data_IF_929467241874
#
_entry.id   IF_929467241874
#
_cell.length_a   1.000
_cell.length_b   1.000
_cell.length_c   1.000
_cell.angle_alpha   90.00
_cell.angle_beta   90.00
_cell.angle_gamma   90.00
#
_symmetry.space_group_name_H-M   'P 1'
#
loop_
_entity.id
_entity.type
_entity.pdbx_description
1 polymer ?
#
# COMPACT_ATOMS: atom_id res chain seq x y z
N UNK A 1 13.34 17.83 9.74
CA UNK A 1 12.72 17.69 10.84
C UNK A 1 11.36 17.72 10.25
N UNK A 2 10.32 16.79 10.21
CA UNK A 2 9.37 16.38 9.85
C UNK A 2 7.86 18.08 9.88
N UNK A 3 8.16 18.56 10.90
CA UNK A 3 7.24 19.70 11.27
C UNK A 3 7.42 20.75 10.19
N UNK A 4 9.07 20.88 9.40
CA UNK A 4 9.49 21.84 8.42
C UNK A 4 8.92 21.75 7.42
N UNK A 5 8.69 20.36 6.77
CA UNK A 5 7.87 19.83 6.23
C UNK A 5 6.07 20.41 6.13
N UNK A 6 5.58 19.86 7.17
CA UNK A 6 4.15 20.28 7.08
C UNK A 6 3.99 21.50 7.13
N UNK A 7 4.68 22.68 7.98
CA UNK A 7 4.76 24.08 7.61
C UNK A 7 5.01 24.61 6.36
N UNK A 8 5.84 24.53 5.45
CA UNK A 8 6.36 24.80 4.16
C UNK A 8 5.38 23.94 3.35
N UNK A 9 4.65 23.01 3.71
CA UNK A 9 3.24 22.36 2.75
C UNK A 9 2.30 23.53 2.76
N UNK A 10 2.25 23.93 3.93
CA UNK A 10 1.13 25.27 4.45
C UNK A 10 1.16 26.14 4.02
N UNK A 11 2.37 26.19 4.18
CA UNK A 11 2.88 28.02 3.69
C UNK A 11 2.52 28.13 2.23
N UNK A 12 3.13 27.19 1.08
CA UNK A 12 2.73 27.11 0.18
C UNK A 12 1.31 27.41 0.10
N UNK A 13 0.05 27.16 0.35
CA UNK A 13 -0.71 27.37 0.31
C UNK A 13 -1.17 28.92 0.86
N UNK A 14 -0.40 29.35 1.82
CA UNK A 14 -0.79 30.62 2.31
C UNK A 14 -0.02 32.03 1.70
N UNK A 15 0.34 31.52 0.75
CA UNK A 15 0.82 32.72 -0.46
C UNK A 15 1.74 33.84 -0.06
N UNK A 16 3.22 33.27 -0.17
CA UNK A 16 4.15 34.36 0.11
C UNK A 16 4.60 35.60 -1.01
N UNK A 17 3.80 37.00 -1.00
CA UNK A 17 4.18 37.88 -1.91
C UNK A 17 5.64 38.28 -3.08
N UNK A 18 5.57 38.58 -3.80
CA UNK A 18 6.04 38.41 -5.11
C UNK A 18 7.43 38.52 -5.65
N UNK A 19 8.61 39.50 -4.77
CA UNK A 19 9.41 40.06 -5.07
C UNK A 19 11.00 39.76 -4.88
N UNK A 20 10.41 38.68 -3.40
CA UNK A 20 11.84 37.65 -3.06
C UNK A 20 11.75 35.95 -3.68
N UNK A 21 10.54 35.91 -4.50
CA UNK A 21 10.00 34.39 -5.04
C UNK A 21 11.34 33.64 -6.04
N UNK A 22 11.87 34.89 -6.47
CA UNK A 22 11.90 34.36 -8.18
C UNK A 22 13.64 33.84 -7.84
N UNK A 23 13.87 33.86 -7.04
CA UNK A 23 15.93 33.31 -6.87
C UNK A 23 15.49 31.68 -6.11
N UNK A 24 15.49 31.92 -4.46
CA UNK A 24 15.20 31.37 -3.37
C UNK A 24 14.39 29.74 -3.95
N UNK A 25 13.56 29.99 -4.69
CA UNK A 25 11.87 29.03 -5.13
C UNK A 25 12.27 27.89 -6.10
N UNK A 26 13.49 27.57 -6.15
CA UNK A 26 13.84 26.49 -7.44
C UNK A 26 14.58 25.35 -7.21
N UNK A 27 15.83 26.02 -6.47
CA UNK A 27 17.08 25.56 -6.08
C UNK A 27 17.07 24.56 -4.82
N UNK A 28 16.49 25.03 -3.88
CA UNK A 28 15.90 25.18 -2.44
C UNK A 28 14.90 24.41 -2.21
N UNK A 29 13.73 24.31 -3.54
CA UNK A 29 12.58 23.49 -3.31
C UNK A 29 13.16 21.96 -3.80
N UNK A 30 14.34 21.63 -4.87
CA UNK A 30 14.84 20.12 -5.31
C UNK A 30 15.42 19.50 -4.34
N UNK A 31 16.31 20.37 -3.59
CA UNK A 31 16.75 19.91 -2.46
C UNK A 31 16.17 19.17 -1.13
N UNK A 32 15.16 19.52 -0.71
CA UNK A 32 14.33 19.58 0.28
C UNK A 32 12.63 18.82 -0.24
N UNK A 33 12.46 19.14 -1.15
CA UNK A 33 11.18 18.16 -1.88
C UNK A 33 11.64 16.91 -1.60
N UNK A 34 12.79 16.57 -1.45
CA UNK A 34 13.61 14.96 -1.53
C UNK A 34 13.35 14.45 -0.20
N UNK A 35 14.50 15.14 0.83
CA UNK A 35 13.90 14.93 2.04
C UNK A 35 12.99 14.90 2.73
N UNK A 36 11.90 15.48 2.11
CA UNK A 36 10.46 15.58 2.71
C UNK A 36 9.69 14.64 2.25
N UNK A 37 10.12 14.05 0.82
CA UNK A 37 8.71 12.95 -0.05
C UNK A 37 9.77 11.35 0.94
N UNK A 38 11.39 11.17 0.76
CA UNK A 38 11.88 10.67 1.36
C UNK A 38 11.23 10.00 2.73
N UNK A 39 11.42 11.01 3.53
CA UNK A 39 10.79 10.82 4.57
C UNK A 39 9.10 10.72 4.75
N UNK A 40 8.09 10.76 4.13
CA UNK A 40 6.97 10.30 3.84
C UNK A 40 6.82 9.19 3.62
N UNK A 41 7.36 8.66 2.43
CA UNK A 41 7.80 7.22 2.16
C UNK A 41 8.46 6.29 2.82
N UNK A 42 9.42 6.56 3.97
CA UNK A 42 9.80 5.58 4.76
C UNK A 42 8.70 5.34 5.45
N UNK A 43 7.85 6.43 5.75
CA UNK A 43 6.49 6.00 7.25
C UNK A 43 5.95 5.21 6.23
N UNK A 44 5.32 5.79 5.60
CA UNK A 44 4.16 5.01 4.67
C UNK A 44 4.75 3.07 4.69
N UNK A 45 6.19 3.20 4.10
CA UNK A 45 6.93 1.99 3.89
C UNK A 45 6.65 0.86 5.37
N UNK A 46 6.97 1.77 6.33
CA UNK A 46 7.14 1.24 7.90
C UNK A 46 5.50 0.87 8.20
N UNK A 47 4.33 1.79 7.56
CA UNK A 47 2.89 1.23 8.34
C UNK A 47 2.80 -0.27 7.58
N UNK A 48 3.06 -0.02 6.31
CA UNK A 48 2.75 -1.13 5.29
C UNK A 48 3.38 -2.58 5.51
N UNK A 49 4.78 -2.04 6.28
CA UNK A 49 4.95 -3.47 6.70
C UNK A 49 4.49 -4.07 7.59
N UNK A 50 4.01 -3.10 8.99
CA UNK A 50 3.13 -3.17 10.18
C UNK A 50 2.21 -3.78 9.37
N UNK A 51 1.54 -3.31 8.71
CA UNK A 51 -0.16 -3.72 8.13
C UNK A 51 0.22 -5.27 7.62
N UNK A 52 1.48 -5.39 6.70
CA UNK A 52 1.63 -7.20 5.90
C UNK A 52 1.75 -8.00 7.13
N UNK A 53 2.53 -7.28 8.32
CA UNK A 53 2.81 -8.78 9.51
C UNK A 53 1.43 -9.30 10.03
N UNK A 54 0.40 -8.10 10.32
CA UNK A 54 -1.04 -8.38 10.67
C UNK A 54 -1.72 -9.23 9.30
N UNK A 55 -1.35 -8.75 8.32
CA UNK A 55 -2.20 -9.41 7.33
C UNK A 55 -1.71 -10.94 7.37
N UNK A 56 -0.42 -11.25 7.22
CA UNK A 56 0.16 -12.59 7.18
C UNK A 56 -0.60 -13.25 8.44
N UNK A 57 -0.10 -12.73 9.88
CA UNK A 57 -0.59 -13.33 10.77
C UNK A 57 -2.44 -14.03 10.76
N UNK A 58 -3.50 -12.91 9.98
CA UNK A 58 -4.62 -13.11 9.93
C UNK A 58 -4.59 -14.25 8.75
N UNK A 59 -3.81 -14.45 8.19
CA UNK A 59 -3.72 -15.07 6.68
C UNK A 59 -3.60 -16.42 7.54
N UNK A 60 -2.65 -16.29 8.21
CA UNK A 60 -2.08 -18.08 9.20
C UNK A 60 -2.99 -18.52 9.81
N UNK A 61 -3.79 -17.61 10.48
CA UNK A 61 -5.17 -18.13 11.72
C UNK A 61 -6.52 -18.08 10.82
N UNK A 62 -6.50 -17.65 9.82
CA UNK A 62 -7.79 -18.21 8.64
C UNK A 62 -7.36 -19.57 7.95
N UNK A 63 -6.03 -20.01 7.62
CA UNK A 63 -5.60 -21.01 7.12
C UNK A 63 -5.69 -22.53 8.09
N UNK A 64 -5.15 -22.25 9.49
CA UNK A 64 -5.03 -23.00 10.04
C UNK A 64 -6.56 -23.80 10.28
N UNK A 65 -7.23 -23.66 10.32
CA UNK A 65 -9.22 -24.53 10.83
C UNK A 65 -9.02 -24.58 9.29
N UNK A 66 -9.05 -23.71 8.56
CA UNK A 66 -9.38 -24.20 6.66
C UNK A 66 -8.63 -25.42 6.34
N UNK A 67 -7.58 -25.38 7.05
CA UNK A 67 -6.76 -26.73 6.64
C UNK A 67 -7.83 -28.08 6.89
N UNK A 68 -7.80 -27.59 8.02
CA UNK A 68 -8.60 -29.04 8.74
C UNK A 68 -10.35 -29.07 8.14
N UNK A 69 -10.78 -28.32 7.38
CA UNK A 69 -12.28 -27.71 6.55
C UNK A 69 -12.16 -28.01 4.86
N UNK A 70 -11.22 -28.35 4.63
CA UNK A 70 -11.25 -28.54 3.00
C UNK A 70 -10.61 -27.18 2.44
N UNK A 71 -10.61 -26.22 3.15
CA UNK A 71 -10.02 -24.74 2.60
C UNK A 71 -11.00 -24.02 2.77
N UNK A 72 -10.61 -22.55 2.14
CA UNK A 72 -11.53 -21.29 2.40
C UNK A 72 -13.08 -21.47 1.63
N UNK A 73 -12.61 -22.21 0.54
CA UNK A 73 -14.13 -22.37 -0.38
C UNK A 73 -15.66 -23.17 0.63
N UNK A 74 -14.93 -23.84 0.90
CA UNK A 74 -15.83 -25.11 1.85
C UNK A 74 -16.39 -24.56 2.90
N UNK A 75 -15.65 -23.55 3.99
CA UNK A 75 -15.86 -22.25 4.71
C UNK A 75 -17.00 -21.50 4.29
N UNK A 76 -16.89 -20.92 3.52
CA UNK A 76 -17.49 -19.83 2.65
C UNK A 76 -19.08 -20.40 1.80
N UNK A 77 -19.39 -21.80 1.55
CA UNK A 77 -19.83 -22.48 0.95
C UNK A 77 -20.18 -22.54 -0.16
N UNK A 78 -18.90 -21.39 -1.07
CA UNK A 78 -18.86 -21.65 -2.52
C UNK A 78 -17.64 -22.37 -3.28
N UNK A 79 -18.51 -23.34 -4.60
CA UNK A 79 -17.75 -23.91 -4.96
C UNK A 79 -16.23 -23.16 -5.76
N UNK A 80 -14.89 -23.16 -5.01
CA UNK A 80 -13.94 -23.07 -5.65
C UNK A 80 -13.64 -24.12 -6.54
N UNK A 81 -13.43 -23.77 -8.07
CA UNK A 81 -12.09 -24.65 -8.62
C UNK A 81 -11.55 -23.58 -9.55
N UNK A 82 -10.00 -23.88 -8.85
CA UNK A 82 -8.63 -23.10 -9.53
C UNK A 82 -7.79 -24.34 -10.06
N UNK A 83 -7.54 -24.29 -11.23
CA UNK A 83 -6.82 -25.54 -11.38
C UNK A 83 -5.63 -24.43 -12.26
N UNK A 84 -4.59 -24.50 -12.70
CA UNK A 84 -2.86 -24.01 -12.94
C UNK A 84 -2.46 -24.99 -14.21
N UNK A 85 -3.24 -24.16 -15.30
CA UNK A 85 -2.54 -25.12 -16.63
C UNK A 85 -0.59 -25.41 -16.23
N UNK A 86 0.02 -25.94 -17.19
CA UNK A 86 1.35 -26.65 -17.70
C UNK A 86 1.81 -24.94 -17.83
N UNK A 87 1.37 -24.23 -18.35
CA UNK A 87 1.80 -22.64 -18.64
C UNK A 87 1.73 -21.93 -17.55
N UNK A 88 1.50 -22.62 -16.20
CA UNK A 88 1.08 -21.43 -15.04
C UNK A 88 0.36 -20.81 -14.59
N UNK A 89 -0.44 -21.15 -16.05
CA UNK A 89 -1.96 -19.88 -16.50
C UNK A 89 -2.79 -20.73 -15.45
N UNK A 90 -3.74 -19.18 -14.36
CA UNK A 90 -4.54 -19.75 -13.31
C UNK A 90 -6.03 -19.41 -14.07
N UNK A 91 -6.55 -20.63 -13.92
CA UNK A 91 -8.44 -20.35 -14.22
C UNK A 91 -8.99 -20.52 -13.42
N UNK A 92 -10.20 -19.85 -13.45
CA UNK A 92 -11.47 -20.32 -12.63
C UNK A 92 -12.38 -20.98 -13.41
N UNK A 93 -13.07 -22.08 -13.04
CA UNK A 93 -13.62 -22.53 -13.48
C UNK A 93 -15.08 -22.04 -14.14
N UNK A 94 -15.48 -22.11 -15.08
CA UNK A 94 -16.76 -21.32 -15.95
C UNK A 94 -18.09 -22.00 -14.57
N UNK A 95 -18.71 -21.18 -13.70
CA UNK A 95 -19.47 -21.90 -12.64
C UNK A 95 -20.85 -22.57 -13.56
N UNK A 96 -20.71 -23.76 -13.31
CA UNK A 96 -22.22 -24.48 -12.96
C UNK A 96 -22.07 -25.13 -12.22
N UNK A 97 -22.45 -25.77 -11.44
CA UNK A 97 -22.84 -26.90 -10.13
C UNK A 97 -24.20 -27.46 -11.15
N UNK A 98 -24.10 -28.17 -12.17
CA UNK A 98 -25.11 -28.88 -12.81
C UNK A 98 -24.41 -29.78 -13.65
#
# INVERSE_FOLDING_TARGET
>A
TKFHCFIRWFLSWLGVNELEKTVVNISATIEYIENCTIDAIIALQKEVKSLSQVVLQNRMALDLPLASQAGVCTVINTTCCVYIDQTGSVYRCPGNLE
#
